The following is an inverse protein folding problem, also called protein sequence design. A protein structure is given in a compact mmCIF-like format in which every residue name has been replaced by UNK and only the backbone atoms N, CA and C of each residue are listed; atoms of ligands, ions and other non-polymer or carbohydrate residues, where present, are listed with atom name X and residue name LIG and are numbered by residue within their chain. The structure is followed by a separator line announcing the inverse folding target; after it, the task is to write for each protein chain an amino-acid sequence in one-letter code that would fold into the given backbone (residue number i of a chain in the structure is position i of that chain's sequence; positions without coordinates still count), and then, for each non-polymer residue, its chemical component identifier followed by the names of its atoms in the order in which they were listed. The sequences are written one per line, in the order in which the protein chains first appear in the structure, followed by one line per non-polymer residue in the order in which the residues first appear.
data_IF_933499919934
#
_entry.id   IF_933499919934
#
_cell.length_a   1.000
_cell.length_b   1.000
_cell.length_c   1.000
_cell.angle_alpha   90.00
_cell.angle_beta   90.00
_cell.angle_gamma   90.00
#
_symmetry.space_group_name_H-M   'P 1'
#
loop_
_entity.id
_entity.type
_entity.pdbx_description
1 polymer ?
#
# COMPACT_ATOMS: atom_id res chain seq x y z
N UNK A 1 -7.19 19.95 7.55
CA UNK A 1 -8.19 19.58 7.17
C UNK A 1 -8.96 18.10 7.69
N UNK A 2 -10.14 17.78 8.35
CA UNK A 2 -10.45 17.12 9.28
C UNK A 2 -10.61 15.97 8.17
N UNK A 3 -10.11 14.43 8.14
CA UNK A 3 -10.13 13.43 7.33
C UNK A 3 -12.09 13.42 7.56
N UNK A 4 -12.65 12.81 6.82
CA UNK A 4 -13.80 12.51 6.93
C UNK A 4 -14.01 10.90 6.21
N UNK A 5 -14.19 9.97 7.05
CA UNK A 5 -14.17 8.80 6.67
C UNK A 5 -15.80 8.69 6.07
N UNK A 6 -16.92 9.17 5.96
CA UNK A 6 -17.93 9.38 5.43
C UNK A 6 -18.17 9.77 3.97
N UNK A 7 -17.45 10.61 3.54
CA UNK A 7 -16.93 11.14 2.39
C UNK A 7 -16.67 9.89 1.45
N UNK A 8 -17.57 9.04 0.68
CA UNK A 8 -17.24 8.04 0.46
C UNK A 8 -16.82 8.44 -1.20
N UNK A 9 -17.48 9.31 -2.02
CA UNK A 9 -17.66 10.07 -3.25
C UNK A 9 -16.22 10.40 -3.63
N UNK A 10 -15.39 10.97 -2.45
CA UNK A 10 -14.16 11.32 -2.46
C UNK A 10 -12.88 10.28 -2.61
N UNK A 11 -13.36 8.61 -2.43
CA UNK A 11 -12.34 7.91 -2.38
C UNK A 11 -12.38 6.83 -3.49
N UNK A 12 -11.54 6.80 -4.42
CA UNK A 12 -10.97 6.02 -5.09
C UNK A 12 -9.63 5.44 -5.36
N UNK A 13 -9.82 3.98 -6.19
CA UNK A 13 -8.39 3.86 -6.29
C UNK A 13 -8.52 2.64 -5.18
N UNK A 14 -7.50 1.46 -6.11
CA UNK A 14 -7.15 0.01 -5.26
C UNK A 14 -5.95 -0.01 -5.16
N UNK A 15 -5.47 0.41 -3.45
CA UNK A 15 -4.22 0.17 -2.84
C UNK A 15 -3.43 -0.94 -2.67
N UNK A 16 -2.34 -1.10 -3.22
CA UNK A 16 -1.58 -2.36 -2.47
C UNK A 16 0.07 -2.15 -1.73
N UNK A 17 -0.05 -2.54 -0.11
CA UNK A 17 1.33 -2.06 0.06
C UNK A 17 2.27 -3.47 -0.14
N UNK A 18 3.44 -3.13 -1.10
CA UNK A 18 4.35 -3.64 -1.53
C UNK A 18 5.35 -3.94 -0.44
N UNK A 19 5.41 -5.04 -0.01
CA UNK A 19 6.36 -5.21 1.29
C UNK A 19 7.92 -5.60 0.73
N UNK A 20 8.55 -4.62 1.34
CA UNK A 20 10.47 -5.13 0.76
C UNK A 20 11.00 -5.48 2.18
N UNK A 21 12.15 -6.07 1.75
CA UNK A 21 12.75 -6.56 3.14
C UNK A 21 14.04 -6.28 2.62
N UNK A 22 15.59 -5.25 2.93
CA UNK A 22 16.54 -5.35 2.96
C UNK A 22 16.81 -5.11 1.38
N UNK A 23 15.63 -3.83 0.68
CA UNK A 23 15.77 -3.67 -0.50
C UNK A 23 15.04 -4.24 -1.65
N UNK A 24 14.42 -6.05 -1.00
CA UNK A 24 14.10 -6.74 -2.31
C UNK A 24 12.44 -7.03 -1.74
N UNK A 25 11.94 -6.54 -3.48
CA UNK A 25 10.33 -6.67 -2.95
C UNK A 25 9.86 -8.15 -2.88
N UNK A 26 9.17 -8.15 -1.84
CA UNK A 26 8.72 -9.81 -1.42
C UNK A 26 7.78 -10.23 -2.20
N UNK A 27 8.07 -11.74 -2.61
CA UNK A 27 6.59 -12.17 -3.31
C UNK A 27 5.23 -11.94 -3.29
N UNK A 28 5.02 -11.92 -1.82
CA UNK A 28 3.74 -11.52 -1.60
C UNK A 28 3.12 -10.08 -2.41
N UNK A 29 4.07 -9.39 -2.45
CA UNK A 29 3.52 -7.85 -3.03
C UNK A 29 3.19 -8.32 -4.10
N UNK A 30 3.59 -8.76 -5.16
CA UNK A 30 3.17 -9.45 -6.46
C UNK A 30 2.22 -9.91 -6.47
N UNK A 31 1.44 -11.11 -5.73
CA UNK A 31 0.39 -11.60 -5.57
C UNK A 31 -0.57 -10.93 -5.13
N UNK A 32 -0.52 -9.93 -4.47
CA UNK A 32 -1.25 -9.00 -3.77
C UNK A 32 -1.98 -8.17 -4.93
N UNK A 33 -0.44 -7.67 -5.55
CA UNK A 33 -1.16 -6.48 -6.76
C UNK A 33 -1.69 -7.40 -8.62
N UNK A 34 -1.78 -8.83 -8.06
CA UNK A 34 -2.61 -9.66 -8.96
C UNK A 34 -4.40 -9.46 -8.25
N UNK A 35 -4.12 -9.81 -7.07
CA UNK A 35 -5.54 -9.77 -6.56
C UNK A 35 -6.37 -8.19 -6.84
N UNK A 36 -4.93 -6.83 -6.38
CA UNK A 36 -5.73 -5.94 -6.69
C UNK A 36 -5.86 -5.55 -8.11
N UNK A 37 -5.54 -6.20 -9.20
CA UNK A 37 -5.88 -5.74 -10.64
C UNK A 37 -7.55 -6.16 -10.95
N UNK A 38 -7.84 -7.70 -10.49
CA UNK A 38 -9.05 -7.75 -10.46
C UNK A 38 -10.13 -6.76 -9.89
N UNK A 39 -9.85 -6.36 -8.51
CA UNK A 39 -10.47 -6.19 -7.91
C UNK A 39 -10.84 -4.36 -8.48
N UNK A 40 -9.23 -3.84 -8.81
CA UNK A 40 -9.71 -2.26 -9.51
C UNK A 40 -10.48 -2.42 -10.99
N UNK A 41 -10.43 -3.32 -11.79
CA UNK A 41 -10.97 -3.71 -12.97
C UNK A 41 -12.43 -3.68 -12.80
N UNK A 42 -13.15 -4.33 -11.68
CA UNK A 42 -14.01 -4.49 -11.46
C UNK A 42 -15.10 -3.20 -10.77
N UNK A 43 -14.37 -2.52 -10.41
CA UNK A 43 -14.26 -1.17 -10.06
C UNK A 43 -14.24 -0.27 -10.83
N UNK A 44 -13.56 -0.05 -12.20
CA UNK A 44 -13.08 0.87 -13.09
C UNK A 44 -11.92 2.03 -12.15
N UNK A 45 -11.18 0.90 -11.64
CA UNK A 45 -10.18 2.45 -10.82
C UNK A 45 -8.66 1.77 -10.96
N UNK A 46 -8.20 2.94 -11.07
CA UNK A 46 -6.40 2.34 -10.97
C UNK A 46 -5.90 1.81 -9.78
N UNK A 47 -4.75 0.58 -10.30
CA UNK A 47 -4.08 0.12 -9.17
C UNK A 47 -2.80 0.70 -8.38
N UNK A 48 -2.80 0.96 -7.84
CA UNK A 48 -1.43 1.39 -7.18
C UNK A 48 -0.77 0.98 -6.12
N UNK A 49 0.64 0.97 -6.50
CA UNK A 49 1.81 -0.08 -5.30
C UNK A 49 2.22 1.22 -4.44
N UNK A 50 2.10 0.54 -3.27
CA UNK A 50 2.79 1.50 -2.46
C UNK A 50 4.42 0.82 -1.81
N UNK A 51 5.73 1.77 -1.63
CA UNK A 51 6.27 0.99 -0.92
C UNK A 51 7.24 2.18 -0.82
N UNK A 52 7.60 1.14 0.41
CA UNK A 52 8.39 2.01 1.49
C UNK A 52 9.93 1.55 1.74
N UNK A 53 10.71 2.24 1.83
CA UNK A 53 12.21 1.67 2.36
C UNK A 53 12.89 3.10 1.59
N UNK A 54 14.40 2.17 1.48
CA UNK A 54 15.55 3.36 1.25
C UNK A 54 16.06 2.38 -0.22
N UNK A 55 16.60 3.51 -1.04
CA UNK A 55 17.17 2.65 -2.30
C UNK A 55 17.00 1.45 -2.70
N UNK A 56 15.53 1.32 -3.10
CA UNK A 56 15.09 0.51 -3.73
C UNK A 56 15.19 0.46 -5.35
N UNK A 57 15.69 -0.54 -5.93
CA UNK A 57 16.29 -0.50 -6.84
C UNK A 57 14.84 -0.17 -8.22
N UNK A 58 15.72 0.48 -8.79
CA UNK A 58 13.99 0.54 -9.85
C UNK A 58 13.46 -0.22 -10.66
N UNK A 59 14.53 -1.11 -11.36
CA UNK A 59 14.02 -2.74 -11.60
C UNK A 59 13.02 -3.60 -11.16
N UNK A 60 13.00 -3.49 -9.51
CA UNK A 60 12.18 -3.71 -8.93
C UNK A 60 11.00 -3.03 -8.61
N UNK A 61 10.76 -1.58 -8.99
CA UNK A 61 10.03 -0.73 -8.56
C UNK A 61 9.30 -0.77 -10.30
N UNK A 62 9.49 -1.00 -11.52
CA UNK A 62 8.97 -1.47 -12.66
C UNK A 62 8.42 -2.69 -12.61
N UNK A 63 9.04 -3.48 -11.87
CA UNK A 63 8.32 -4.87 -12.29
C UNK A 63 6.64 -4.88 -11.53
N UNK A 64 6.18 -3.53 -10.39
CA UNK A 64 5.48 -3.86 -10.15
C UNK A 64 4.43 -3.24 -11.49
N UNK A 65 4.96 -2.50 -12.27
CA UNK A 65 4.27 -2.34 -13.01
C UNK A 65 3.49 -3.47 -14.23
N UNK A 66 4.55 -4.63 -14.55
CA UNK A 66 4.44 -5.37 -14.89
C UNK A 66 3.28 -6.62 -14.09
N UNK A 67 3.25 -6.34 -13.02
CA UNK A 67 2.33 -7.09 -12.57
C UNK A 67 0.59 -6.35 -11.98
N UNK A 68 0.65 -5.17 -12.74
CA UNK A 68 -0.80 -4.87 -13.23
C UNK A 68 -0.87 -3.46 -12.24
N UNK A 69 0.45 -3.19 -11.33
CA UNK A 69 -0.19 -1.28 -10.88
C UNK A 69 0.52 -0.37 -11.82
N UNK A 70 -0.73 0.62 -12.22
CA UNK A 70 -0.97 1.59 -12.52
C UNK A 70 0.25 2.48 -12.86
N UNK A 71 0.37 2.59 -10.93
CA UNK A 71 1.27 3.82 -10.34
C UNK A 71 1.55 3.11 -9.14
N UNK A 72 3.12 3.29 -8.97
CA UNK A 72 4.04 3.34 -7.59
C UNK A 72 4.02 4.51 -6.70
N UNK A 73 3.87 4.43 -5.69
CA UNK A 73 3.68 5.51 -4.57
C UNK A 73 5.25 4.95 -3.79
N UNK A 74 6.40 5.73 -3.82
CA UNK A 74 7.55 5.33 -3.42
C UNK A 74 7.63 6.27 -2.41
N UNK A 75 8.03 6.02 -1.27
CA UNK A 75 8.59 6.76 -0.12
C UNK A 75 10.18 6.34 0.07
N UNK A 76 11.07 7.24 -0.52
CA UNK A 76 12.74 6.36 0.07
C UNK A 76 13.05 7.68 1.12
N UNK A 77 13.13 6.88 2.17
CA UNK A 77 13.51 7.60 3.39
C UNK A 77 14.79 6.74 4.12
N UNK A 78 15.43 7.47 5.06
CA UNK A 78 16.53 6.85 5.53
C UNK A 78 15.92 5.86 7.09
N UNK A 79 14.79 6.49 7.38
CA UNK A 79 13.92 5.85 8.64
C UNK A 79 12.88 4.72 8.15
N UNK A 80 12.61 4.28 6.85
CA UNK A 80 12.04 3.51 6.44
C UNK A 80 12.93 2.25 5.62
N UNK A 81 14.18 2.23 5.23
CA UNK A 81 15.31 1.38 5.09
C UNK A 81 14.83 0.09 6.30
N UNK A 82 14.85 0.26 7.54
CA UNK A 82 13.95 -1.24 8.20
C UNK A 82 12.49 -0.90 8.45
N UNK A 83 11.94 -1.91 8.67
CA UNK A 83 10.46 -1.82 8.96
C UNK A 83 10.64 -1.30 10.76
N UNK A 84 9.87 0.26 10.63
CA UNK A 84 9.28 0.21 12.27
C UNK A 84 7.62 0.66 12.01
N UNK A 85 6.88 0.11 13.00
CA UNK A 85 5.34 0.79 12.82
C UNK A 85 4.79 1.91 12.99
N UNK A 86 5.89 2.82 14.02
CA UNK A 86 5.25 4.35 13.67
C UNK A 86 5.95 4.92 12.71
N UNK A 87 7.25 4.90 12.30
CA UNK A 87 7.84 5.53 10.84
C UNK A 87 6.54 4.92 9.48
N UNK A 88 6.59 3.98 9.39
CA UNK A 88 5.50 3.29 8.70
C UNK A 88 4.37 3.65 8.43
N UNK A 89 3.80 3.57 9.68
CA UNK A 89 1.93 4.36 9.89
C UNK A 89 2.41 5.60 9.69
N UNK A 90 2.93 6.14 10.28
CA UNK A 90 2.83 8.10 9.84
C UNK A 90 3.12 8.39 8.24
N UNK A 91 3.64 7.41 7.43
CA UNK A 91 3.58 7.40 6.13
C UNK A 91 2.56 7.08 5.01
N UNK A 92 1.69 6.06 5.83
CA UNK A 92 0.89 5.80 5.30
C UNK A 92 -0.37 6.37 5.33
N UNK A 93 -0.46 7.13 6.39
CA UNK A 93 -1.43 7.49 7.25
C UNK A 93 -1.74 9.08 6.06
N UNK A 94 -0.50 9.19 6.51
CA UNK A 94 -0.27 10.77 5.48
C UNK A 94 -0.77 10.63 4.18
N UNK A 95 -0.48 9.30 3.45
CA UNK A 95 -0.48 9.00 2.23
C UNK A 95 -2.17 8.62 1.53
N UNK A 96 -2.48 8.17 2.90
CA UNK A 96 -4.14 7.89 2.33
C UNK A 96 -5.25 9.20 2.64
N UNK A 97 -4.84 10.21 3.43
CA UNK A 97 -5.55 10.77 3.76
C UNK A 97 -4.83 12.44 2.57
N UNK A 98 -4.00 12.36 1.84
CA UNK A 98 -4.07 12.90 0.89
C UNK A 98 -4.37 12.35 -0.29
N UNK A 99 -4.14 11.10 -0.73
CA UNK A 99 -4.87 10.38 -1.74
C UNK A 99 -5.77 10.18 -1.66
N UNK A 100 -6.60 9.22 -0.65
CA UNK A 100 -7.75 8.57 -0.40
C UNK A 100 -8.00 8.04 -1.53
N UNK A 101 -7.50 6.36 -1.35
CA UNK A 101 -7.98 4.98 -1.79
C UNK A 101 -9.25 4.47 -0.91
N UNK A 102 -10.02 4.02 -1.80
CA UNK A 102 -11.06 3.30 -1.63
C UNK A 102 -10.59 1.56 -0.98
N UNK A 103 -10.06 0.98 -1.29
CA UNK A 103 -8.93 0.09 -0.73
C UNK A 103 -8.03 -0.03 -0.48
N UNK A 104 -7.47 -0.28 0.33
CA UNK A 104 -5.66 -0.94 0.41
C UNK A 104 -5.97 -2.48 1.16
N UNK A 105 -4.61 -3.04 -0.09
CA UNK A 105 -4.96 -4.25 0.22
C UNK A 105 -3.51 -4.49 1.16
N UNK A 106 -3.26 -5.11 2.13
CA UNK A 106 -2.18 -5.62 2.70
C UNK A 106 -2.15 -6.48 3.42
N UNK A 107 -0.88 -7.35 2.97
CA UNK A 107 -0.78 -8.98 3.48
C UNK A 107 -0.74 -9.70 4.77
N UNK A 108 -1.23 -11.09 5.11
CA UNK A 108 -0.82 -10.93 6.59
C UNK A 108 0.29 -11.85 6.80
N UNK A 109 1.59 -10.91 6.27
CA UNK A 109 2.29 -11.30 6.82
C UNK A 109 2.66 -10.59 8.26
N UNK A 110 4.06 -10.54 9.06
CA UNK A 110 4.11 -10.09 10.67
C UNK A 110 4.42 -8.73 9.97
N UNK A 111 4.67 -8.12 9.13
CA UNK A 111 4.71 -6.52 9.50
C UNK A 111 3.21 -6.40 8.93
N UNK A 112 2.56 -6.90 8.12
CA UNK A 112 0.89 -6.47 7.50
C UNK A 112 0.04 -6.68 8.78
N UNK A 113 0.00 -7.79 9.52
CA UNK A 113 -0.53 -7.79 10.93
C UNK A 113 -0.12 -6.63 11.67
N UNK A 114 1.59 -5.77 11.79
CA UNK A 114 1.64 -4.97 12.83
C UNK A 114 0.95 -3.84 12.13
N UNK A 115 1.34 -3.27 10.99
CA UNK A 115 0.57 -2.15 10.41
C UNK A 115 -0.32 -1.76 10.16
N UNK A 116 -1.25 -2.86 9.83
CA UNK A 116 -3.07 -2.83 9.09
C UNK A 116 -3.57 -2.31 10.18
N UNK A 117 -3.81 -2.68 11.70
CA UNK A 117 -4.19 -2.10 12.77
C UNK A 117 -4.12 -0.65 12.89
N UNK A 118 -2.92 -0.50 13.22
CA UNK A 118 -3.20 1.31 13.16
C UNK A 118 -3.18 2.16 12.47
N UNK A 119 -3.18 1.47 10.67
CA UNK A 119 -3.82 2.74 9.76
C UNK A 119 -5.37 2.49 10.02
N UNK A 120 -5.94 1.29 9.65
CA UNK A 120 -7.44 0.92 9.86
C UNK A 120 -7.53 1.67 11.48
N UNK A 121 -7.34 2.03 12.19
CA UNK A 121 -7.99 2.50 13.28
C UNK A 121 -7.83 3.75 12.91
N UNK A 122 -6.46 4.40 12.40
CA UNK A 122 -6.43 5.68 12.08
C UNK A 122 -7.70 6.20 11.36
N UNK A 123 -7.62 5.70 10.05
CA UNK A 123 -8.94 6.31 9.16
C UNK A 123 -10.02 5.48 8.54
N UNK A 124 -9.48 4.24 7.87
CA UNK A 124 -11.03 3.53 7.31
C UNK A 124 -10.38 2.13 7.63
N UNK A 125 -11.81 1.58 8.03
CA UNK A 125 -11.73 -0.21 7.66
C UNK A 125 -11.02 -0.99 6.55
N UNK A 126 -9.75 -1.51 6.85
CA UNK A 126 -8.56 -1.56 5.69
C UNK A 126 -8.69 -3.50 5.26
N UNK A 127 -9.05 -4.01 4.35
CA UNK A 127 -9.20 -4.84 4.16
C UNK A 127 -7.95 -5.90 3.79
N UNK A 128 -7.49 -6.65 4.62
CA UNK A 128 -6.40 -7.64 4.41
C UNK A 128 -7.10 -9.10 3.93
N UNK A 129 -5.39 -9.36 3.21
CA UNK A 129 -5.68 -10.70 2.84
C UNK A 129 -4.68 -11.97 3.23
N UNK A 130 -5.02 -12.95 3.43
CA UNK A 130 -4.19 -14.21 4.25
C UNK A 130 -3.63 -15.13 2.95
N UNK A 131 -2.06 -13.85 2.84
CA UNK A 131 -1.21 -14.93 1.70
C UNK A 131 -0.33 -15.27 2.91
#
# INVERSE_FOLDING_TARGET
MAFDSKDTAAFKGVWVFCEQREGVIMSTSYQLLSEGRKLANDLGVELCGVVLGKDIKEDYLKALGGYGADKVYYCNHELLDVYTTDAYTKVICDLVEDKKPEIFLIGATNIGRDLGPPVSYTHLTLPTTPY
#
